data_IF_013005168067
#
_entry.id   IF_013005168067
#
_cell.length_a   1.000
_cell.length_b   1.000
_cell.length_c   1.000
_cell.angle_alpha   90.00
_cell.angle_beta   90.00
_cell.angle_gamma   90.00
#
_symmetry.space_group_name_H-M   'P 1'
#
loop_
_entity.id
_entity.type
_entity.pdbx_description
1 polymer ?
#
# COMPACT_ATOMS: atom_id res chain seq x y z
N UNK A 1 19.61 -34.94 40.11
CA UNK A 1 17.86 -35.20 39.92
C UNK A 1 17.69 -34.09 38.59
N UNK A 2 18.22 -34.50 37.47
CA UNK A 2 17.58 -34.25 36.03
C UNK A 2 16.67 -33.62 35.92
N UNK A 3 16.38 -32.57 35.76
CA UNK A 3 15.47 -32.03 35.11
C UNK A 3 15.57 -31.80 33.98
N UNK A 4 14.69 -32.73 32.43
CA UNK A 4 14.95 -32.67 31.23
C UNK A 4 13.70 -31.70 30.58
N UNK A 5 14.24 -30.39 30.25
CA UNK A 5 13.28 -29.59 29.67
C UNK A 5 12.53 -29.94 28.54
N UNK A 6 11.13 -30.69 28.60
CA UNK A 6 10.91 -30.77 27.26
C UNK A 6 10.59 -29.66 26.52
N UNK A 7 11.58 -29.77 25.46
CA UNK A 7 11.23 -28.99 24.40
C UNK A 7 10.36 -29.19 23.41
N UNK A 8 8.30 -28.98 23.65
CA UNK A 8 7.80 -29.26 22.65
C UNK A 8 7.62 -28.63 21.25
N UNK A 9 8.16 -29.18 20.43
CA UNK A 9 8.33 -29.56 18.64
C UNK A 9 6.90 -29.12 18.51
N UNK A 10 6.35 -27.57 18.44
CA UNK A 10 4.96 -27.63 18.00
C UNK A 10 4.95 -28.00 16.53
N UNK A 11 4.16 -28.63 15.59
CA UNK A 11 3.96 -29.14 14.43
C UNK A 11 4.39 -27.94 13.50
N UNK A 12 4.94 -28.12 12.19
CA UNK A 12 5.15 -26.96 11.07
C UNK A 12 3.90 -26.29 10.63
N UNK A 13 2.63 -27.18 10.53
CA UNK A 13 1.51 -26.04 10.34
C UNK A 13 0.82 -25.44 11.26
N UNK A 14 0.86 -25.23 12.94
CA UNK A 14 0.51 -24.65 13.78
C UNK A 14 1.48 -23.61 14.10
N UNK A 15 2.84 -23.60 13.83
CA UNK A 15 4.00 -22.40 13.69
C UNK A 15 3.43 -21.41 12.35
N UNK A 16 3.32 -21.81 11.52
CA UNK A 16 2.91 -21.26 10.30
C UNK A 16 1.46 -20.53 10.38
N UNK A 17 0.52 -21.20 10.94
CA UNK A 17 -0.65 -20.55 11.24
C UNK A 17 -0.75 -19.50 12.46
N UNK A 18 0.05 -19.26 13.73
CA UNK A 18 0.42 -18.49 14.55
C UNK A 18 1.15 -17.36 14.19
N UNK A 19 2.28 -17.59 13.07
CA UNK A 19 2.72 -16.42 12.62
C UNK A 19 2.09 -15.80 11.50
N UNK A 20 1.16 -16.55 10.90
CA UNK A 20 -0.49 -16.02 9.89
C UNK A 20 -1.47 -14.73 10.67
N UNK A 21 -1.65 -15.52 11.75
CA UNK A 21 -2.31 -14.46 13.03
C UNK A 21 -1.89 -13.68 13.61
N UNK A 22 -0.45 -13.80 13.75
CA UNK A 22 0.22 -12.03 14.23
C UNK A 22 0.38 -11.48 13.15
N UNK A 23 0.93 -12.00 11.86
CA UNK A 23 0.72 -11.00 11.18
C UNK A 23 -0.53 -9.83 10.28
N UNK A 24 -1.66 -10.65 10.72
CA UNK A 24 -2.89 -10.19 10.35
C UNK A 24 -3.23 -9.78 11.34
N UNK A 25 -3.24 -9.20 12.97
CA UNK A 25 -3.62 -8.65 14.03
C UNK A 25 -2.61 -7.34 13.72
N UNK A 26 -1.17 -7.52 12.88
CA UNK A 26 -0.28 -6.10 13.17
C UNK A 26 -0.94 -5.58 11.99
N UNK A 27 -1.17 -5.78 11.16
CA UNK A 27 -1.59 -5.04 10.15
C UNK A 27 -2.96 -4.50 10.27
N UNK A 28 -3.87 -4.90 11.28
CA UNK A 28 -5.05 -4.26 11.60
C UNK A 28 -4.58 -3.33 12.77
N UNK A 29 -3.37 -3.37 13.67
CA UNK A 29 -3.17 -2.57 14.60
C UNK A 29 -2.26 -1.44 13.98
N UNK A 30 -1.36 -1.68 13.13
CA UNK A 30 -0.90 -0.77 12.60
C UNK A 30 -1.73 0.25 11.31
N UNK A 31 -2.17 0.05 11.09
CA UNK A 31 -3.62 0.64 9.98
C UNK A 31 -4.16 1.27 11.00
N UNK A 32 -4.45 0.93 12.37
CA UNK A 32 -5.37 2.31 13.37
C UNK A 32 -4.47 2.85 13.76
N UNK A 33 -3.16 2.56 14.05
CA UNK A 33 -2.31 3.55 15.51
C UNK A 33 -1.32 3.83 14.50
N UNK A 34 -0.62 4.30 14.91
CA UNK A 34 0.77 4.82 13.87
C UNK A 34 1.50 4.11 14.71
N UNK A 35 3.11 3.84 13.77
CA UNK A 35 4.45 2.73 14.39
C UNK A 35 4.29 3.05 15.93
N UNK A 36 4.76 4.29 15.88
CA UNK A 36 5.19 4.58 17.66
C UNK A 36 4.03 4.35 18.64
N UNK A 37 3.00 4.87 18.51
CA UNK A 37 1.96 4.50 19.45
C UNK A 37 1.34 2.89 19.58
N UNK A 38 1.23 2.24 18.40
CA UNK A 38 1.23 0.80 18.43
C UNK A 38 2.01 -0.27 19.62
N UNK A 39 1.22 -0.74 20.12
CA UNK A 39 1.81 -1.56 20.89
C UNK A 39 1.60 -3.01 20.72
N UNK A 40 3.00 -3.52 20.65
CA UNK A 40 3.47 -5.10 20.59
C UNK A 40 2.31 -6.16 21.58
N UNK A 41 1.51 -5.02 22.75
CA UNK A 41 0.49 -6.36 23.62
C UNK A 41 -0.91 -5.68 23.32
N UNK A 42 -1.12 -5.08 22.02
CA UNK A 42 -2.12 -4.74 21.41
C UNK A 42 -2.49 -5.91 20.08
N UNK A 43 -0.82 -6.07 19.86
CA UNK A 43 -1.46 -6.57 18.87
C UNK A 43 -1.33 -8.34 19.17
N UNK A 44 -0.54 -9.05 20.43
CA UNK A 44 -0.90 -10.25 21.01
C UNK A 44 -2.34 -10.15 21.32
N UNK A 45 -2.99 -9.58 21.95
CA UNK A 45 -4.42 -9.54 22.74
C UNK A 45 -4.91 -9.98 21.12
N UNK A 46 -4.99 -9.00 20.41
CA UNK A 46 -6.04 -9.10 18.98
C UNK A 46 -5.55 -10.88 18.24
N UNK A 47 -4.52 -11.23 18.26
CA UNK A 47 -3.80 -12.02 17.56
C UNK A 47 -4.09 -13.69 18.44
N UNK A 48 -4.63 -13.41 19.97
CA UNK A 48 -4.78 -14.55 20.70
C UNK A 48 -3.33 -15.38 21.15
N UNK A 49 -2.57 -14.33 21.31
CA UNK A 49 -1.15 -15.08 21.51
C UNK A 49 -0.25 -14.43 22.87
N UNK A 50 0.54 -15.30 23.15
CA UNK A 50 1.29 -14.84 24.03
C UNK A 50 2.39 -13.77 23.35
N UNK A 51 2.60 -12.54 24.59
CA UNK A 51 3.51 -11.50 23.97
C UNK A 51 4.54 -12.16 23.81
N UNK A 52 5.05 -13.07 24.37
CA UNK A 52 6.57 -13.76 23.96
C UNK A 52 6.99 -14.20 22.47
N UNK A 53 5.67 -14.92 21.58
CA UNK A 53 5.80 -15.55 20.85
C UNK A 53 5.76 -14.57 19.63
N UNK A 54 5.58 -13.35 19.61
CA UNK A 54 5.69 -12.17 18.58
C UNK A 54 6.96 -11.81 18.19
N UNK A 55 7.72 -11.78 19.57
CA UNK A 55 9.45 -11.73 19.81
C UNK A 55 9.68 -13.31 19.13
N UNK A 56 9.53 -14.05 19.29
CA UNK A 56 10.34 -15.41 18.35
C UNK A 56 9.69 -15.73 16.84
N UNK A 57 8.43 -15.04 16.64
CA UNK A 57 8.04 -14.79 15.59
C UNK A 57 8.80 -14.17 14.21
N UNK A 58 8.87 -12.83 14.60
CA UNK A 58 9.19 -11.58 14.26
C UNK A 58 10.29 -10.80 14.76
N UNK A 59 10.83 -10.87 15.80
CA UNK A 59 12.07 -10.46 16.44
C UNK A 59 11.43 -9.21 17.85
N UNK A 60 11.98 -8.22 16.68
CA UNK A 60 11.70 -7.05 17.06
C UNK A 60 9.97 -6.23 16.47
N UNK A 61 9.45 -5.07 17.27
CA UNK A 61 8.66 -4.49 16.73
C UNK A 61 8.60 -3.86 15.18
N UNK A 62 9.84 -3.39 15.01
CA UNK A 62 10.02 -2.91 13.69
C UNK A 62 10.71 -4.07 12.32
N UNK A 63 10.41 -5.01 13.05
CA UNK A 63 10.71 -6.57 12.11
C UNK A 63 9.67 -6.78 11.88
N UNK A 64 8.62 -6.70 12.98
CA UNK A 64 7.28 -6.95 12.64
C UNK A 64 6.37 -6.30 11.61
N UNK A 65 6.70 -4.70 11.65
CA UNK A 65 6.34 -3.94 10.90
C UNK A 65 6.69 -3.65 9.70
N UNK A 66 7.96 -3.98 9.31
CA UNK A 66 8.41 -4.44 8.00
C UNK A 66 7.75 -5.74 7.23
N UNK A 67 7.82 -6.74 8.54
CA UNK A 67 7.10 -7.63 7.21
C UNK A 67 5.55 -7.23 6.82
N UNK A 68 4.53 -6.60 8.08
CA UNK A 68 3.44 -6.03 7.56
C UNK A 68 3.29 -5.10 5.89
N UNK A 69 4.60 -4.03 6.27
CA UNK A 69 4.24 -3.73 4.35
C UNK A 69 4.60 -4.84 3.38
N UNK A 70 5.80 -5.35 3.93
CA UNK A 70 5.93 -6.03 2.80
C UNK A 70 5.20 -7.16 2.21
N UNK A 71 3.98 -7.56 3.28
CA UNK A 71 3.43 -8.18 2.90
C UNK A 71 2.15 -7.75 1.83
N UNK A 72 1.82 -6.34 2.54
CA UNK A 72 0.76 -5.50 1.97
C UNK A 72 1.33 -5.40 0.95
N UNK A 73 2.17 -4.83 0.38
CA UNK A 73 2.82 -4.04 -0.68
C UNK A 73 3.60 -5.08 -1.54
N UNK A 74 3.37 -6.81 -1.40
CA UNK A 74 3.33 -8.13 -2.49
C UNK A 74 2.05 -8.42 -2.52
N UNK A 75 0.93 -7.87 -1.68
CA UNK A 75 -0.33 -8.44 -2.48
C UNK A 75 -0.88 -7.00 -3.41
N UNK A 76 -0.82 -6.33 -3.21
CA UNK A 76 -0.71 -4.96 -4.25
C UNK A 76 -0.01 -5.21 -5.35
N UNK A 77 1.28 -5.86 -5.74
CA UNK A 77 1.77 -6.21 -6.51
C UNK A 77 1.22 -7.12 -8.04
N UNK A 78 0.70 -8.36 -7.18
CA UNK A 78 -0.05 -9.30 -7.99
C UNK A 78 -1.09 -9.11 -8.38
N UNK A 79 -1.99 -7.88 -7.66
CA UNK A 79 -3.17 -7.12 -8.19
C UNK A 79 -2.94 -6.14 -9.31
N UNK A 80 -1.64 -5.73 -9.06
CA UNK A 80 -1.68 -4.27 -10.39
C UNK A 80 -1.25 -5.38 -11.46
N UNK A 81 -0.21 -6.34 -11.66
CA UNK A 81 0.01 -7.24 -12.73
C UNK A 81 -1.23 -7.30 -13.19
N UNK A 82 -2.07 -7.96 -12.88
CA UNK A 82 -3.80 -7.97 -13.60
C UNK A 82 -4.11 -6.94 -13.77
N UNK A 83 -4.29 -5.79 -13.54
CA UNK A 83 -4.68 -4.59 -13.63
C UNK A 83 -4.44 -4.01 -14.88
N UNK A 84 -2.76 -3.97 -15.03
CA UNK A 84 -2.13 -3.04 -15.57
C UNK A 84 -2.64 -4.63 -17.25
N UNK A 85 -2.63 -5.79 -17.33
CA UNK A 85 -2.88 -6.27 -18.61
C UNK A 85 -4.35 -6.01 -18.71
N UNK A 86 -5.14 -5.41 -17.70
CA UNK A 86 -6.70 -5.27 -18.44
C UNK A 86 -6.72 -3.96 -18.99
N UNK A 87 -5.97 -2.93 -18.50
CA UNK A 87 -5.98 -1.43 -18.94
C UNK A 87 -5.15 -1.38 -20.53
N UNK A 88 -4.09 -1.73 -20.10
CA UNK A 88 -3.02 -1.74 -21.48
C UNK A 88 -3.40 -1.60 -22.88
N UNK A 89 -5.07 -2.34 -23.21
CA UNK A 89 -5.23 -1.95 -24.88
C UNK A 89 -6.57 -0.85 -24.64
N UNK A 90 -6.45 -0.42 -23.35
CA UNK A 90 -8.30 0.61 -23.67
C UNK A 90 -7.67 2.57 -23.53
N UNK A 91 -6.38 2.81 -23.79
CA UNK A 91 -6.38 4.07 -24.29
C UNK A 91 -6.26 4.79 -23.27
N UNK A 92 -5.40 5.62 -23.00
CA UNK A 92 -5.30 6.99 -21.65
C UNK A 92 -6.41 7.44 -20.65
N UNK A 93 -7.43 7.32 -21.60
CA UNK A 93 -8.51 7.79 -20.93
C UNK A 93 -9.45 6.80 -20.07
N UNK A 94 -9.41 5.81 -20.81
CA UNK A 94 -10.34 4.57 -20.48
C UNK A 94 -9.83 3.91 -19.51
N UNK A 95 -8.05 3.82 -19.69
CA UNK A 95 -7.03 2.94 -19.26
C UNK A 95 -6.80 3.63 -17.74
N UNK A 96 -6.55 4.73 -17.76
CA UNK A 96 -6.74 5.52 -15.69
C UNK A 96 -7.88 5.21 -15.52
N UNK A 97 -9.36 5.59 -16.16
CA UNK A 97 -10.70 5.40 -15.28
C UNK A 97 -10.69 4.06 -15.00
N UNK A 98 -10.01 3.00 -15.42
CA UNK A 98 -10.90 1.41 -14.68
C UNK A 98 -9.99 1.10 -14.55
N UNK A 99 -8.42 1.88 -14.05
CA UNK A 99 -7.22 1.11 -13.20
C UNK A 99 -7.98 2.21 -11.61
N UNK A 100 -8.35 3.06 -11.68
CA UNK A 100 -8.78 3.74 -10.57
C UNK A 100 -10.55 3.11 -9.67
N UNK A 101 -10.59 2.78 -10.87
CA UNK A 101 -12.07 1.91 -10.56
C UNK A 101 -11.60 0.75 -9.41
N UNK A 102 -10.49 -0.11 -9.97
CA UNK A 102 -9.71 -1.15 -9.75
C UNK A 102 -8.79 -0.97 -8.45
N UNK A 103 -8.38 0.22 -7.82
CA UNK A 103 -7.45 0.70 -6.98
C UNK A 103 -8.31 1.12 -5.92
N UNK A 104 -10.06 2.04 -6.23
CA UNK A 104 -11.22 1.87 -5.46
C UNK A 104 -11.85 0.74 -4.80
N UNK A 105 -12.03 -0.32 -5.37
CA UNK A 105 -12.64 -1.62 -5.28
C UNK A 105 -11.39 -2.45 -4.32
N UNK A 106 -10.23 -1.93 -4.59
CA UNK A 106 -9.40 -2.90 -3.83
C UNK A 106 -9.48 -1.98 -2.58
N UNK A 107 -9.24 -0.80 -2.08
CA UNK A 107 -9.51 0.29 -1.15
C UNK A 107 -10.46 -0.42 -0.17
N UNK A 108 -12.00 -0.14 -0.89
CA UNK A 108 -13.01 -1.14 0.12
C UNK A 108 -13.28 -2.12 0.55
N UNK A 109 -12.32 -3.36 -0.08
CA UNK A 109 -11.86 -4.39 0.60
C UNK A 109 -10.48 -4.82 1.41
N UNK A 110 -9.69 -3.60 1.32
CA UNK A 110 -8.49 -3.86 2.37
C UNK A 110 -7.84 -2.69 2.26
N UNK A 111 -8.57 -1.11 2.85
CA UNK A 111 -7.90 -0.08 3.32
C UNK A 111 -6.81 -0.01 4.08
N UNK A 112 -5.86 -1.50 5.02
CA UNK A 112 -5.25 -1.26 5.77
C UNK A 112 -3.92 -0.27 5.06
N UNK A 113 -3.46 -0.80 4.21
CA UNK A 113 -2.32 0.01 3.85
C UNK A 113 -2.05 1.05 3.27
N UNK A 114 -3.55 1.81 3.07
CA UNK A 114 -3.79 3.52 2.90
C UNK A 114 -3.24 4.26 4.11
N UNK A 115 -4.51 3.82 4.80
CA UNK A 115 -4.52 4.04 6.30
C UNK A 115 -3.14 3.93 6.89
N UNK A 116 -2.27 3.23 6.79
CA UNK A 116 -0.84 2.58 7.53
C UNK A 116 -0.03 3.82 7.43
N UNK A 117 -0.06 3.87 5.77
CA UNK A 117 0.78 5.11 4.70
C UNK A 117 0.54 6.71 5.47
N UNK A 118 -0.97 6.92 5.65
CA UNK A 118 -1.10 7.79 5.66
C UNK A 118 -1.16 8.25 6.78
N UNK A 119 -0.90 7.35 8.07
CA UNK A 119 -0.82 7.67 10.07
C UNK A 119 0.70 7.59 10.01
N UNK A 120 1.10 6.85 9.13
CA UNK A 120 3.14 7.42 9.61
C UNK A 120 4.03 8.21 8.23
N UNK A 121 3.27 8.66 7.12
CA UNK A 121 3.98 9.60 6.44
C UNK A 121 4.52 11.00 7.36
N UNK A 122 3.68 11.19 7.92
CA UNK A 122 4.47 12.62 8.66
C UNK A 122 5.41 12.53 9.80
N UNK A 123 5.50 11.25 10.39
CA UNK A 123 6.50 10.72 10.96
C UNK A 123 7.75 10.19 10.96
N UNK A 124 7.99 9.94 9.31
CA UNK A 124 9.20 9.50 9.00
C UNK A 124 10.44 10.78 8.72
N UNK A 125 11.31 10.70 9.33
CA UNK A 125 12.36 11.55 10.23
C UNK A 125 13.64 10.72 9.11
N UNK A 126 14.19 11.15 8.96
CA UNK A 126 15.71 10.91 7.90
C UNK A 126 16.48 10.56 9.16
N UNK A 127 16.46 10.95 10.52
CA UNK A 127 17.45 10.79 11.67
C UNK A 127 16.69 9.37 12.31
N UNK A 128 15.88 9.44 11.85
CA UNK A 128 14.76 7.83 12.85
C UNK A 128 13.92 7.49 11.92
N UNK A 129 14.54 6.77 11.00
CA UNK A 129 13.40 6.05 10.28
C UNK A 129 12.61 5.04 10.77
N UNK A 130 11.26 5.45 10.35
CA UNK A 130 10.03 4.16 10.76
C UNK A 130 10.74 2.74 9.93
N UNK A 131 11.18 1.60 10.57
CA UNK A 131 10.87 0.27 9.91
C UNK A 131 10.44 -0.64 8.65
N UNK A 132 11.22 -0.31 7.32
CA UNK A 132 10.04 -0.91 6.22
C UNK A 132 9.64 0.44 5.70
N UNK A 133 9.65 1.38 5.68
CA UNK A 133 9.37 2.12 4.87
C UNK A 133 10.19 2.56 3.59
N UNK A 134 11.54 2.19 4.04
CA UNK A 134 12.14 2.18 2.51
C UNK A 134 11.11 0.81 1.77
N UNK A 135 10.24 0.34 2.09
CA UNK A 135 10.09 -0.89 1.15
C UNK A 135 8.88 0.07 0.45
N UNK A 136 8.12 0.98 0.85
CA UNK A 136 6.68 2.04 0.04
C UNK A 136 7.76 2.77 -0.83
N UNK A 137 8.75 3.32 -1.18
CA UNK A 137 9.60 4.57 -1.58
C UNK A 137 10.06 3.25 -2.80
N UNK A 138 10.42 2.53 -2.70
CA UNK A 138 10.97 1.31 -3.56
C UNK A 138 9.51 0.91 -4.40
N UNK A 139 8.53 0.50 -3.88
CA UNK A 139 7.36 0.31 -4.85
C UNK A 139 6.81 1.44 -5.15
N UNK A 140 6.96 2.27 -5.06
CA UNK A 140 6.44 3.59 -5.85
C UNK A 140 7.75 3.63 -7.49
N UNK A 141 8.90 4.00 -6.90
CA UNK A 141 9.94 3.84 -8.15
C UNK A 141 9.96 2.82 -8.70
N UNK A 142 9.19 1.50 -8.33
CA UNK A 142 9.12 0.16 -9.24
C UNK A 142 7.73 0.56 -10.26
N UNK A 143 6.84 1.26 -10.07
CA UNK A 143 5.73 1.94 -10.74
C UNK A 143 5.79 2.46 -11.79
N UNK A 144 6.91 3.35 -11.87
CA UNK A 144 7.69 4.19 -13.33
C UNK A 144 8.37 3.26 -13.90
N UNK A 145 8.76 2.26 -13.50
CA UNK A 145 9.23 1.41 -14.86
C UNK A 145 8.39 0.25 -15.18
N UNK A 146 7.32 0.27 -14.78
CA UNK A 146 5.65 -0.80 -14.90
C UNK A 146 4.81 0.08 -15.92
N UNK A 147 4.88 1.59 -15.35
CA UNK A 147 4.25 2.33 -16.19
C UNK A 147 4.25 2.38 -17.45
N UNK A 148 5.85 2.75 -17.85
CA UNK A 148 6.51 2.94 -19.56
C UNK A 148 6.51 1.21 -19.79
N UNK A 149 6.72 0.34 -19.35
CA UNK A 149 6.70 -0.81 -19.56
C UNK A 149 5.50 -1.24 -20.24
N UNK A 150 4.45 -0.93 -19.61
CA UNK A 150 2.85 -1.50 -19.97
C UNK A 150 2.02 0.27 -20.79
N UNK A 151 2.86 0.89 -20.71
CA UNK A 151 1.89 1.52 -21.91
C UNK A 151 2.69 1.67 -23.02
N UNK A 152 4.07 1.12 -23.02
CA UNK A 152 4.82 0.96 -24.64
C UNK A 152 5.10 2.37 -24.93
N UNK A 153 5.25 3.33 -24.16
CA UNK A 153 5.96 4.62 -24.51
C UNK A 153 6.97 5.04 -23.85
N UNK A 154 7.75 5.94 -24.23
CA UNK A 154 8.97 6.48 -23.83
C UNK A 154 8.76 7.69 -22.94
N UNK A 155 8.15 7.58 -21.66
CA UNK A 155 7.94 8.94 -20.29
C UNK A 155 9.19 9.21 -20.21
N UNK A 156 9.33 10.82 -20.67
CA UNK A 156 10.66 11.36 -19.53
C UNK A 156 10.50 11.13 -18.21
N UNK A 157 11.82 10.58 -17.66
CA UNK A 157 11.63 9.78 -16.19
C UNK A 157 11.02 10.90 -15.01
N UNK A 158 11.33 12.07 -15.24
CA UNK A 158 11.11 13.29 -14.54
C UNK A 158 10.00 13.20 -14.42
N UNK A 159 8.82 13.32 -15.91
CA UNK A 159 7.61 13.59 -16.09
C UNK A 159 6.56 12.16 -15.19
N UNK A 160 7.79 11.02 -15.63
CA UNK A 160 6.93 9.86 -14.70
C UNK A 160 6.97 9.76 -13.34
N UNK A 161 8.14 10.13 -12.84
CA UNK A 161 8.17 10.64 -10.91
C UNK A 161 7.28 11.70 -10.74
N UNK A 162 6.95 12.64 -11.50
CA UNK A 162 6.22 13.63 -10.72
C UNK A 162 4.67 12.69 -11.04
N UNK A 163 4.27 12.32 -11.82
CA UNK A 163 2.96 11.74 -12.44
C UNK A 163 2.68 10.81 -11.08
N UNK A 164 3.44 10.01 -10.94
CA UNK A 164 3.32 8.50 -10.08
C UNK A 164 3.43 9.39 -8.33
N UNK A 165 4.17 10.03 -8.24
CA UNK A 165 3.82 11.19 -6.55
C UNK A 165 2.64 11.57 -6.98
N UNK A 166 2.19 12.06 -7.59
CA UNK A 166 1.36 13.37 -7.67
C UNK A 166 -0.08 12.34 -7.25
N UNK A 167 -0.32 11.38 -8.03
CA UNK A 167 -1.30 10.07 -8.46
C UNK A 167 -1.33 9.52 -6.90
N UNK A 168 -0.05 8.62 -6.04
CA UNK A 168 -0.15 8.44 -4.62
C UNK A 168 -0.23 9.43 -4.09
N UNK A 169 0.12 10.53 -3.49
CA UNK A 169 0.06 11.55 -3.13
C UNK A 169 -1.57 11.78 -2.61
N UNK A 170 -2.75 11.93 -3.79
CA UNK A 170 -3.62 12.49 -3.98
C UNK A 170 -4.76 11.13 -3.55
N UNK A 171 -4.09 9.72 -3.77
CA UNK A 171 -4.76 8.92 -3.47
C UNK A 171 -4.44 8.31 -2.10
N UNK A 172 -3.33 8.73 -1.16
CA UNK A 172 -2.95 8.33 0.33
C UNK A 172 -3.90 9.48 0.61
N UNK A 173 -3.92 10.76 0.78
CA UNK A 173 -4.64 12.05 1.29
C UNK A 173 -6.23 11.97 1.43
N UNK A 174 -5.94 11.08 -0.49
CA UNK A 174 -8.10 11.04 -0.22
C UNK A 174 -8.53 9.58 0.56
N UNK A 175 -7.90 8.38 0.42
CA UNK A 175 -8.46 7.67 1.12
C UNK A 175 -7.67 7.04 2.56
N UNK A 176 -6.38 7.32 2.75
CA UNK A 176 -6.00 7.45 4.18
C UNK A 176 -6.63 8.53 4.92
N UNK A 177 -6.84 9.39 4.43
CA UNK A 177 -7.76 10.67 5.12
C UNK A 177 -9.54 10.97 4.58
N UNK A 178 -10.05 9.07 4.33
CA UNK A 178 -11.31 9.74 3.93
C UNK A 178 -12.20 9.78 4.80
N UNK A 179 -12.40 9.60 6.00
CA UNK A 179 -13.76 10.16 7.36
C UNK A 179 -13.37 11.78 7.26
N UNK A 180 -12.34 11.72 6.94
CA UNK A 180 -11.86 13.58 7.02
C UNK A 180 -12.28 14.59 5.89
N UNK A 181 -11.77 14.12 4.58
CA UNK A 181 -11.71 14.44 3.15
C UNK A 181 -13.88 13.96 3.31
N UNK A 182 -14.55 13.00 3.44
CA UNK A 182 -15.89 12.96 3.24
C UNK A 182 -16.97 13.80 4.46
N UNK A 183 -16.50 13.87 5.89
CA UNK A 183 -16.76 14.87 6.58
C UNK A 183 -17.03 16.33 6.14
N UNK A 184 -15.68 16.66 5.51
CA UNK A 184 -15.50 18.33 5.19
C UNK A 184 -16.66 18.34 4.03
N UNK A 185 -17.05 17.48 3.03
CA UNK A 185 -18.33 17.46 1.77
C UNK A 185 -19.05 16.91 2.11
N UNK A 186 -19.49 17.00 3.48
CA UNK A 186 -21.03 16.38 3.93
C UNK A 186 -21.56 15.05 3.43
N UNK A 187 -20.12 14.38 3.21
CA UNK A 187 -20.95 12.51 2.45
C UNK A 187 -19.75 11.65 3.51
N UNK A 188 -20.81 10.52 3.06
CA UNK A 188 -20.57 9.09 4.04
C UNK A 188 -18.98 8.73 3.57
N UNK A 189 -18.29 8.60 4.39
CA UNK A 189 -16.60 8.06 3.68
C UNK A 189 -16.64 6.63 2.90
N UNK A 190 -17.65 5.61 3.28
CA UNK A 190 -17.84 4.16 2.73
C UNK A 190 -18.89 4.46 1.37
N UNK A 191 -19.55 5.67 0.85
CA UNK A 191 -20.38 5.78 0.37
C UNK A 191 -20.02 5.24 -1.14
N UNK A 192 -20.51 5.12 -2.48
CA UNK A 192 -19.98 5.32 -3.92
C UNK A 192 -20.24 6.89 -4.13
N UNK A 193 -20.91 7.49 -3.26
CA UNK A 193 -20.91 9.15 -3.64
C UNK A 193 -19.73 9.35 -3.89
N UNK A 194 -18.78 8.97 -2.24
CA UNK A 194 -17.43 9.42 -2.36
C UNK A 194 -16.39 8.97 -2.94
N UNK A 195 -16.78 8.05 -3.19
CA UNK A 195 -15.25 6.99 -4.33
C UNK A 195 -15.88 7.21 -5.81
N UNK A 196 -16.92 7.61 -6.29
CA UNK A 196 -16.70 8.95 -7.53
C UNK A 196 -16.14 9.68 -6.97
N UNK A 197 -16.95 10.80 -6.58
CA UNK A 197 -16.10 12.04 -6.07
C UNK A 197 -14.27 11.83 -5.81
N UNK A 198 -13.81 10.88 -5.59
CA UNK A 198 -12.18 10.63 -5.42
C UNK A 198 -11.97 10.41 -6.35
N UNK A 199 -12.55 9.85 -7.34
CA UNK A 199 -12.29 9.15 -8.61
C UNK A 199 -12.38 10.34 -9.67
N UNK A 200 -13.20 11.07 -9.49
CA UNK A 200 -13.38 12.11 -10.80
C UNK A 200 -12.59 13.38 -10.45
N UNK A 201 -12.43 13.46 -8.99
CA UNK A 201 -10.94 14.41 -8.43
C UNK A 201 -9.73 13.95 -9.33
N UNK A 202 -9.17 12.76 -8.89
CA UNK A 202 -8.17 12.68 -9.78
C UNK A 202 -7.65 12.50 -11.19
N UNK A 203 -9.21 12.33 -11.62
CA UNK A 203 -9.11 12.34 -13.29
C UNK A 203 -9.55 13.73 -13.63
N UNK A 204 -9.66 14.25 -12.70
CA UNK A 204 -9.71 16.08 -12.96
C UNK A 204 -8.31 16.44 -13.22
N UNK A 205 -7.54 16.18 -12.28
CA UNK A 205 -5.85 16.65 -11.74
C UNK A 205 -5.57 15.86 -12.97
N UNK A 206 -5.15 14.83 -13.05
CA UNK A 206 -4.36 14.01 -13.45
C UNK A 206 -4.26 13.90 -15.58
N UNK A 207 -5.82 13.37 -15.53
CA UNK A 207 -6.43 12.87 -16.94
C UNK A 207 -5.71 13.50 -18.11
N UNK A 208 -5.60 14.82 -18.27
CA UNK A 208 -5.13 16.02 -19.37
C UNK A 208 -3.59 15.53 -19.47
N UNK A 209 -2.81 15.74 -18.46
CA UNK A 209 -1.77 15.83 -18.36
C UNK A 209 -0.97 14.26 -18.71
N UNK A 210 -1.63 13.83 -18.12
CA UNK A 210 -1.49 11.57 -18.66
C UNK A 210 -1.41 11.40 -20.00
N UNK A 211 -2.74 12.04 -20.78
CA UNK A 211 -3.10 11.94 -22.12
C UNK A 211 -1.81 12.45 -23.11
N UNK A 212 -1.11 13.47 -22.64
CA UNK A 212 -0.33 14.48 -23.02
C UNK A 212 1.10 13.62 -23.17
N UNK A 213 1.29 13.00 -22.02
CA UNK A 213 2.53 12.27 -21.46
C UNK A 213 2.51 10.94 -22.42
N UNK A 214 1.33 10.45 -22.88
CA UNK A 214 1.31 9.29 -23.86
C UNK A 214 0.91 9.05 -24.97
N UNK A 215 0.91 10.41 -25.71
CA UNK A 215 0.96 10.80 -27.07
C UNK A 215 2.26 11.28 -27.44
N UNK A 216 3.38 11.79 -26.59
CA UNK A 216 4.82 11.74 -27.41
C UNK A 216 5.50 10.71 -27.52
N UNK A 217 5.41 10.79 -28.96
CA UNK A 217 6.31 9.75 -30.12
C UNK A 217 7.81 9.79 -29.24
N UNK A 218 7.79 8.58 -29.18
CA UNK A 218 9.42 8.00 -28.46
C UNK A 218 10.22 8.87 -29.30
N UNK A 219 11.18 9.28 -28.52
CA UNK A 219 12.36 10.64 -29.51
C UNK A 219 13.43 9.49 -30.09
N UNK A 220 13.37 8.62 -30.40
CA UNK A 220 14.33 7.61 -30.60
C UNK A 220 14.59 7.46 -32.35
N UNK A 221 14.07 8.56 -33.24
CA UNK A 221 13.93 8.08 -34.62
C UNK A 221 15.03 9.76 -35.14
N UNK A 222 16.13 10.42 -34.46
CA UNK A 222 16.85 10.85 -35.17
C UNK A 222 18.44 10.70 -34.49
N UNK A 223 19.08 9.42 -34.46
CA UNK A 223 20.65 9.97 -34.54
C UNK A 223 21.16 8.49 -35.27
#
# INVERSE_FOLDING_TARGET
MNSTATDTIRPKGKKKETREKILEAAQQVFATYPYHSAGIRMISNLAGVDHPLIKYYFGSKGDLFRAVISHMVAQRWELQKKWYATVKPMGPSRGLSLFLDFVLEDYRKRPGLFHLVSLNFRQVDPENPIPGFDLIEEFIKTEIDRMNANLDVDIPEHEAKMFIRVFNTLLIGFLGGAHTHASMLGMDPESIVYFNWVKDSILFALLPRFKLMVQQPSSSADK
#
